data_IF_418918501709
#
_entry.id   IF_418918501709
#
_cell.length_a   1.000
_cell.length_b   1.000
_cell.length_c   1.000
_cell.angle_alpha   90.00
_cell.angle_beta   90.00
_cell.angle_gamma   90.00
#
_symmetry.space_group_name_H-M   'P 1'
#
loop_
_entity.id
_entity.type
_entity.pdbx_description
1 polymer ?
#
# COMPACT_ATOMS: atom_id res chain seq x y z
N UNK A 1 17.16 5.51 24.19
CA UNK A 1 16.55 5.95 25.47
C UNK A 1 15.49 6.71 24.50
N UNK A 2 15.34 7.48 23.93
CA UNK A 2 13.85 8.55 23.24
C UNK A 2 13.17 7.30 22.52
N UNK A 3 13.07 6.33 22.27
CA UNK A 3 13.07 4.76 21.91
C UNK A 3 12.00 4.22 23.19
N UNK A 4 12.55 4.32 24.10
CA UNK A 4 12.13 3.82 25.17
C UNK A 4 11.11 4.38 25.98
N UNK A 5 11.25 5.66 25.89
CA UNK A 5 10.21 6.41 26.39
C UNK A 5 8.74 6.69 25.67
N UNK A 6 8.79 6.77 24.15
CA UNK A 6 7.66 6.70 22.95
C UNK A 6 7.42 5.19 22.91
N UNK A 7 7.59 4.16 23.13
CA UNK A 7 7.18 3.00 22.40
C UNK A 7 7.66 2.70 21.10
N UNK A 8 7.66 3.36 20.52
CA UNK A 8 8.09 4.08 18.66
C UNK A 8 9.38 3.56 18.53
N UNK A 9 9.76 1.98 17.23
CA UNK A 9 10.93 2.10 16.80
C UNK A 9 11.89 2.93 15.84
N UNK A 10 12.41 4.26 16.59
CA UNK A 10 13.20 5.19 16.26
C UNK A 10 14.44 4.63 15.77
N UNK A 11 14.59 4.63 14.35
CA UNK A 11 15.62 4.12 13.32
C UNK A 11 16.37 4.88 13.34
N UNK A 12 17.53 5.23 14.12
CA UNK A 12 18.47 6.15 13.58
C UNK A 12 19.80 5.76 12.40
N UNK A 13 19.27 6.44 11.37
CA UNK A 13 19.97 5.94 10.17
C UNK A 13 21.31 7.27 10.30
N UNK A 14 22.82 6.83 10.13
CA UNK A 14 23.44 7.57 9.87
C UNK A 14 23.50 8.76 8.53
N UNK A 15 23.86 9.42 8.89
CA UNK A 15 23.80 10.53 7.09
C UNK A 15 24.66 9.64 5.94
N UNK A 16 25.51 8.64 6.38
CA UNK A 16 25.97 7.68 5.34
C UNK A 16 25.28 6.51 4.77
N UNK A 17 24.46 6.46 5.22
CA UNK A 17 23.72 4.94 5.45
C UNK A 17 22.25 5.74 5.03
N UNK A 18 21.70 6.73 4.89
CA UNK A 18 20.90 7.99 4.49
C UNK A 18 21.17 7.92 3.00
N UNK A 19 23.20 8.24 2.66
CA UNK A 19 23.27 8.83 1.20
C UNK A 19 23.77 7.65 0.34
N UNK A 20 23.75 6.62 1.19
CA UNK A 20 23.86 5.61 0.41
C UNK A 20 22.72 4.60 -0.18
N UNK A 21 21.53 5.09 0.59
CA UNK A 21 20.01 4.74 0.57
C UNK A 21 19.50 5.48 -0.90
N UNK A 22 20.06 6.81 -0.84
CA UNK A 22 19.12 7.00 -1.91
C UNK A 22 19.96 6.90 -3.20
N UNK A 23 21.34 6.92 -2.83
CA UNK A 23 22.32 6.59 -3.98
C UNK A 23 21.53 5.30 -4.54
N UNK A 24 21.60 4.47 -3.70
CA UNK A 24 20.51 3.02 -3.95
C UNK A 24 19.73 3.00 -5.29
N UNK A 25 18.20 3.98 -4.35
CA UNK A 25 17.13 4.22 -4.76
C UNK A 25 16.80 5.21 -5.94
N UNK A 26 17.61 6.12 -6.23
CA UNK A 26 18.01 6.67 -7.77
C UNK A 26 18.80 5.68 -8.91
N UNK A 27 19.77 5.02 -8.65
CA UNK A 27 19.97 3.89 -9.62
C UNK A 27 19.04 2.79 -9.98
N UNK A 28 18.41 2.24 -8.65
CA UNK A 28 17.15 1.60 -9.10
C UNK A 28 16.27 2.03 -10.11
N UNK A 29 15.67 3.37 -9.64
CA UNK A 29 14.51 4.00 -10.38
C UNK A 29 15.14 4.15 -12.07
N UNK A 30 16.40 4.78 -12.29
CA UNK A 30 17.11 5.20 -13.24
C UNK A 30 17.32 3.35 -14.22
N UNK A 31 17.52 2.72 -13.53
CA UNK A 31 17.12 1.47 -14.28
C UNK A 31 16.04 0.59 -14.82
N UNK A 32 15.05 1.06 -13.58
CA UNK A 32 13.50 0.54 -13.97
C UNK A 32 12.67 1.62 -15.04
N UNK A 33 13.61 2.85 -15.26
CA UNK A 33 12.97 3.75 -16.58
C UNK A 33 13.75 3.08 -17.71
N UNK A 34 15.22 3.07 -17.72
CA UNK A 34 15.50 2.22 -19.03
C UNK A 34 15.19 0.80 -19.55
N UNK A 35 14.88 0.13 -18.83
CA UNK A 35 14.41 -1.60 -18.73
C UNK A 35 13.13 -1.29 -19.20
N UNK A 36 11.97 -0.19 -18.55
CA UNK A 36 10.47 -0.23 -19.12
C UNK A 36 10.10 0.73 -20.26
N UNK A 37 10.92 1.30 -20.45
CA UNK A 37 10.74 2.71 -21.09
C UNK A 37 11.67 2.01 -22.86
N UNK A 38 12.44 1.65 -22.55
CA UNK A 38 13.38 1.01 -23.19
C UNK A 38 14.64 2.57 -24.01
N UNK A 39 14.81 2.84 -23.33
CA UNK A 39 15.12 4.61 -23.00
C UNK A 39 16.94 4.48 -22.81
N UNK A 40 17.70 4.65 -23.01
CA UNK A 40 19.23 5.27 -22.62
C UNK A 40 19.70 5.46 -21.31
N UNK A 41 20.54 5.70 -20.83
CA UNK A 41 20.98 5.79 -19.50
C UNK A 41 20.42 7.34 -18.94
N UNK A 42 21.15 8.13 -19.86
CA UNK A 42 20.90 9.90 -19.55
C UNK A 42 19.50 9.94 -19.59
N UNK A 43 18.65 9.53 -20.21
CA UNK A 43 17.11 9.42 -20.27
C UNK A 43 16.23 9.29 -18.83
N UNK A 44 16.95 7.59 -18.51
CA UNK A 44 16.16 7.22 -17.54
C UNK A 44 16.95 8.16 -16.07
N UNK A 45 18.67 8.42 -15.91
CA UNK A 45 18.59 9.34 -15.27
C UNK A 45 18.05 10.80 -14.88
N UNK A 46 17.45 10.87 -16.27
CA UNK A 46 16.95 12.43 -15.89
C UNK A 46 15.44 12.39 -15.42
N UNK A 47 15.12 11.25 -15.98
CA UNK A 47 13.20 11.23 -15.24
C UNK A 47 13.22 10.72 -13.61
N UNK A 48 14.71 10.01 -12.97
CA UNK A 48 14.99 10.07 -11.86
C UNK A 48 15.34 11.50 -10.82
N UNK A 49 16.25 12.18 -11.72
CA UNK A 49 16.82 13.72 -10.78
C UNK A 49 14.76 14.30 -11.08
N UNK A 50 14.38 14.45 -11.90
CA UNK A 50 13.01 15.05 -12.38
C UNK A 50 12.05 14.64 -10.59
N UNK A 51 12.66 13.38 -10.23
CA UNK A 51 11.57 12.96 -9.06
C UNK A 51 10.89 11.86 -9.49
N UNK A 52 10.42 11.97 -10.77
CA UNK A 52 9.79 10.10 -11.24
C UNK A 52 10.12 9.05 -10.22
N UNK A 53 8.97 8.48 -9.71
CA UNK A 53 9.55 7.27 -8.82
C UNK A 53 8.86 6.09 -9.47
N UNK A 54 7.74 6.30 -10.28
CA UNK A 54 7.59 5.30 -10.87
C UNK A 54 7.27 5.32 -12.51
N UNK A 55 6.89 4.17 -13.07
CA UNK A 55 6.27 4.22 -14.85
C UNK A 55 4.80 4.66 -14.59
N UNK A 56 3.95 4.74 -13.69
CA UNK A 56 2.65 5.29 -13.54
C UNK A 56 2.71 6.71 -13.78
N UNK A 57 4.10 7.24 -12.76
CA UNK A 57 3.75 8.72 -12.76
C UNK A 57 4.13 8.88 -14.30
N UNK A 58 4.94 8.66 -15.30
CA UNK A 58 5.62 8.71 -16.41
C UNK A 58 3.99 8.90 -17.44
N UNK A 59 3.60 7.64 -17.23
CA UNK A 59 2.33 7.34 -18.21
C UNK A 59 1.00 8.61 -18.03
N UNK A 60 0.82 8.83 -16.99
CA UNK A 60 -0.12 9.36 -16.29
C UNK A 60 -0.03 11.25 -16.12
N UNK A 61 1.25 11.63 -15.88
CA UNK A 61 1.21 12.77 -15.56
C UNK A 61 0.86 14.14 -16.88
N UNK A 62 0.66 15.05 -17.07
CA UNK A 62 0.66 15.96 -17.62
C UNK A 62 1.93 16.00 -18.65
N UNK A 63 1.81 16.16 -19.85
CA UNK A 63 2.92 16.28 -20.92
C UNK A 63 3.70 16.67 -21.27
N UNK A 64 3.20 18.26 -20.41
CA UNK A 64 3.89 19.79 -20.22
C UNK A 64 5.32 19.26 -19.05
N UNK A 65 5.44 18.73 -18.43
CA UNK A 65 5.91 18.19 -17.56
C UNK A 65 7.07 17.59 -17.75
N UNK A 66 6.91 16.66 -18.64
CA UNK A 66 8.20 15.57 -19.27
C UNK A 66 8.52 16.73 -20.05
N UNK A 67 7.70 17.55 -21.18
CA UNK A 67 8.61 18.65 -22.09
C UNK A 67 9.54 19.70 -21.35
N UNK A 68 9.38 19.71 -20.38
CA UNK A 68 10.05 21.00 -19.78
C UNK A 68 11.13 20.20 -18.52
N UNK A 69 11.56 18.85 -18.98
CA UNK A 69 12.63 18.50 -18.41
C UNK A 69 13.77 18.85 -19.12
N UNK A 70 15.12 19.03 -18.85
CA UNK A 70 16.40 19.85 -19.57
C UNK A 70 16.81 18.55 -20.65
N UNK A 71 16.58 18.66 -22.01
CA UNK A 71 17.23 17.79 -23.25
C UNK A 71 16.32 17.16 -23.34
N UNK A 72 14.46 17.57 -23.33
CA UNK A 72 13.69 16.80 -23.54
C UNK A 72 12.71 17.94 -24.52
N UNK A 73 12.15 17.71 -25.56
CA UNK A 73 11.26 18.33 -26.56
C UNK A 73 9.92 17.36 -26.32
N UNK A 74 9.07 18.35 -26.77
CA UNK A 74 7.28 17.78 -26.79
C UNK A 74 7.02 16.43 -27.68
N UNK A 75 8.23 15.95 -28.77
CA UNK A 75 8.11 14.57 -29.13
C UNK A 75 8.50 13.54 -28.81
N UNK A 76 10.03 13.97 -27.92
CA UNK A 76 10.01 13.13 -26.93
C UNK A 76 9.51 13.03 -26.19
N UNK A 77 8.70 14.13 -25.23
CA UNK A 77 8.03 13.68 -24.14
C UNK A 77 6.81 13.15 -24.44
N UNK A 78 6.18 12.81 -25.60
CA UNK A 78 4.93 11.98 -26.03
C UNK A 78 5.37 10.85 -26.48
N UNK A 79 6.73 10.58 -26.86
CA UNK A 79 6.83 9.00 -27.32
C UNK A 79 7.14 8.29 -26.18
N UNK A 80 8.03 9.13 -24.73
CA UNK A 80 8.54 8.62 -23.81
C UNK A 80 6.93 8.46 -22.64
N UNK A 81 6.07 8.93 -22.72
CA UNK A 81 4.60 8.68 -22.18
C UNK A 81 4.01 7.66 -23.18
N UNK A 82 4.02 7.41 -24.14
CA UNK A 82 3.53 6.49 -24.87
C UNK A 82 4.11 4.83 -24.69
N UNK A 83 5.14 4.71 -24.23
CA UNK A 83 6.42 3.95 -23.95
C UNK A 83 5.75 3.26 -22.38
N UNK A 84 5.48 4.14 -21.76
CA UNK A 84 5.49 3.81 -20.46
C UNK A 84 3.93 3.57 -20.92
N UNK A 85 2.84 3.78 -21.39
CA UNK A 85 1.64 3.25 -21.14
C UNK A 85 1.48 1.88 -22.03
N UNK A 86 2.51 1.77 -22.78
CA UNK A 86 2.76 0.61 -23.67
C UNK A 86 2.87 -0.73 -22.50
N UNK A 87 4.56 -0.10 -21.74
CA UNK A 87 4.84 -1.04 -20.67
C UNK A 87 3.94 -0.99 -19.72
N UNK A 88 2.90 -0.52 -19.51
CA UNK A 88 2.14 -0.91 -18.35
C UNK A 88 0.68 -1.65 -18.87
N UNK A 89 0.48 -1.59 -20.01
CA UNK A 89 -0.41 -2.24 -20.50
C UNK A 89 0.11 -3.69 -21.05
N UNK A 90 1.21 -4.22 -21.34
CA UNK A 90 1.94 -5.56 -21.30
C UNK A 90 1.96 -5.95 -20.47
N UNK A 91 2.71 -5.19 -18.94
CA UNK A 91 2.70 -5.75 -17.80
C UNK A 91 1.30 -6.24 -17.15
N UNK A 92 0.17 -5.68 -17.18
CA UNK A 92 -1.15 -5.59 -17.48
C UNK A 92 -1.39 -7.24 -18.09
N UNK A 93 -1.39 -7.16 -19.24
CA UNK A 93 -1.67 -8.61 -19.85
C UNK A 93 -0.93 -9.41 -19.41
N UNK A 94 0.14 -9.73 -18.73
CA UNK A 94 1.25 -10.58 -18.43
C UNK A 94 0.58 -11.31 -17.39
N UNK A 95 0.09 -10.07 -16.20
CA UNK A 95 -0.10 -10.41 -14.85
C UNK A 95 -1.75 -11.15 -14.96
N UNK A 96 -2.35 -10.41 -16.51
CA UNK A 96 -3.83 -10.94 -16.72
C UNK A 96 -4.00 -12.39 -16.86
N UNK A 97 -3.17 -12.51 -17.64
CA UNK A 97 -2.73 -14.33 -18.28
C UNK A 97 -2.23 -14.95 -17.18
N UNK A 98 -1.06 -14.64 -16.14
CA UNK A 98 -0.90 -15.33 -14.68
C UNK A 98 -1.95 -16.07 -13.72
N UNK A 99 -2.81 -14.60 -13.89
CA UNK A 99 -3.93 -14.78 -12.75
C UNK A 99 -5.12 -16.01 -13.20
N UNK A 100 -5.58 -15.62 -15.12
CA UNK A 100 -5.95 -16.43 -15.48
C UNK A 100 -5.47 -18.53 -15.17
N UNK A 101 -4.30 -18.44 -15.42
CA UNK A 101 -3.21 -19.90 -15.47
C UNK A 101 -3.62 -20.19 -14.07
N UNK A 102 -3.48 -19.48 -13.21
CA UNK A 102 -4.05 -20.04 -11.71
C UNK A 102 -5.12 -20.26 -11.28
N UNK A 103 -6.24 -19.77 -12.34
CA UNK A 103 -7.22 -20.31 -11.94
C UNK A 103 -8.24 -19.37 -10.86
N UNK A 104 -7.85 -18.18 -11.11
CA UNK A 104 -8.28 -16.69 -10.48
C UNK A 104 -9.63 -16.15 -10.92
N UNK A 105 -10.80 -16.61 -10.29
CA UNK A 105 -12.22 -16.02 -10.87
C UNK A 105 -11.92 -14.14 -11.81
N UNK A 106 -12.82 -14.15 -12.30
CA UNK A 106 -13.00 -12.93 -13.00
C UNK A 106 -13.10 -11.53 -12.39
N UNK A 107 -14.57 -12.30 -11.23
CA UNK A 107 -15.56 -11.79 -10.86
C UNK A 107 -15.23 -10.42 -9.54
N UNK A 108 -13.88 -11.63 -8.82
CA UNK A 108 -12.87 -10.48 -8.08
C UNK A 108 -12.67 -9.40 -8.55
N UNK A 109 -12.13 -9.22 -9.60
CA UNK A 109 -12.25 -7.43 -10.46
C UNK A 109 -13.54 -6.61 -9.81
N UNK A 110 -14.46 -7.46 -9.49
CA UNK A 110 -15.54 -6.13 -8.80
C UNK A 110 -15.17 -5.64 -7.14
N UNK A 111 -14.06 -6.18 -7.10
CA UNK A 111 -14.05 -5.73 -5.50
C UNK A 111 -12.93 -4.39 -5.58
N UNK A 112 -13.18 -3.20 -5.21
CA UNK A 112 -12.44 -1.86 -5.30
C UNK A 112 -11.34 -2.28 -4.31
N UNK A 113 -10.01 -1.77 -5.16
CA UNK A 113 -9.15 -1.48 -4.17
C UNK A 113 -8.11 -2.90 -4.77
N UNK A 114 -8.80 -4.00 -5.49
CA UNK A 114 -7.90 -5.35 -6.02
C UNK A 114 -7.66 -5.00 -7.40
N UNK A 115 -6.22 -5.07 -7.57
CA UNK A 115 -5.76 -5.30 -8.41
C UNK A 115 -4.68 -6.34 -9.14
N UNK A 116 -4.86 -6.24 -10.19
CA UNK A 116 -4.76 -7.50 -11.14
C UNK A 116 -3.70 -8.67 -10.67
N UNK A 117 -2.39 -7.57 -9.73
CA UNK A 117 -0.82 -8.32 -9.57
C UNK A 117 -1.67 -8.44 -8.18
N UNK A 118 -2.56 -8.22 -6.93
CA UNK A 118 -2.85 -8.62 -6.03
C UNK A 118 -3.92 -9.95 -6.55
N UNK A 119 -4.41 -10.22 -7.06
CA UNK A 119 -5.22 -11.20 -7.45
C UNK A 119 -4.50 -12.26 -7.93
N UNK A 120 -3.04 -11.71 -8.57
CA UNK A 120 -2.37 -13.02 -9.10
C UNK A 120 -1.74 -13.61 -7.59
N UNK A 121 -1.07 -12.78 -6.53
CA UNK A 121 -0.73 -13.22 -5.34
C UNK A 121 -1.79 -13.81 -4.53
N UNK A 122 -3.51 -13.58 -4.41
CA UNK A 122 -4.37 -14.72 -4.05
C UNK A 122 -4.44 -15.37 -4.38
N UNK A 123 -4.47 -16.15 -5.92
CA UNK A 123 -4.30 -17.02 -6.42
C UNK A 123 -3.14 -18.24 -6.26
N UNK A 124 -1.82 -17.52 -5.86
CA UNK A 124 -0.81 -18.19 -5.36
C UNK A 124 -0.97 -19.14 -4.06
N UNK A 125 -1.79 -17.93 -3.44
CA UNK A 125 -2.21 -18.65 -2.13
C UNK A 125 -3.56 -19.44 -1.78
N UNK A 126 -4.16 -20.33 -3.14
CA UNK A 126 -4.98 -21.16 -3.23
C UNK A 126 -6.61 -19.87 -2.79
N UNK A 127 -6.47 -18.54 -2.73
CA UNK A 127 -7.62 -18.05 -2.73
C UNK A 127 -7.68 -17.63 -4.04
N UNK A 128 -9.17 -18.28 -4.85
CA UNK A 128 -9.20 -17.93 -6.66
C UNK A 128 -10.61 -17.36 -6.56
N UNK A 129 -11.39 -17.75 -5.78
CA UNK A 129 -13.24 -17.33 -6.09
C UNK A 129 -13.39 -16.64 -4.92
N UNK A 130 -14.50 -15.48 -4.74
CA UNK A 130 -14.85 -14.80 -4.15
C UNK A 130 -15.56 -15.51 -3.10
N UNK A 131 -15.66 -16.78 -2.76
CA UNK A 131 -15.61 -17.53 -1.40
C UNK A 131 -14.65 -17.12 -0.87
N UNK A 132 -13.82 -18.19 -1.27
CA UNK A 132 -12.52 -18.05 -1.00
C UNK A 132 -12.20 -16.61 -0.50
N UNK A 133 -12.41 -15.17 -0.76
CA UNK A 133 -11.65 -14.21 -0.03
C UNK A 133 -12.91 -13.90 0.84
N UNK A 134 -13.81 -14.11 0.42
CA UNK A 134 -15.05 -13.51 1.62
C UNK A 134 -14.97 -14.53 2.89
N UNK A 135 -14.00 -15.88 2.95
CA UNK A 135 -13.86 -16.25 3.78
C UNK A 135 -12.27 -16.31 4.47
N UNK A 136 -11.92 -15.17 4.10
CA UNK A 136 -10.64 -14.95 4.49
C UNK A 136 -10.65 -13.95 6.01
N UNK A 137 -9.80 -13.82 6.98
CA UNK A 137 -9.51 -12.53 7.58
C UNK A 137 -8.61 -11.52 7.29
N UNK A 138 -8.59 -10.43 8.05
CA UNK A 138 -7.38 -9.26 7.01
C UNK A 138 -6.36 -10.05 7.35
N UNK A 139 -6.17 -10.37 8.49
CA UNK A 139 -4.74 -11.03 8.94
C UNK A 139 -4.39 -11.88 8.27
N UNK A 140 -5.30 -12.66 7.31
CA UNK A 140 -4.59 -13.58 6.09
C UNK A 140 -4.17 -12.99 4.95
N UNK A 141 -4.42 -11.85 4.67
CA UNK A 141 -4.20 -10.79 3.53
C UNK A 141 -2.69 -10.22 3.95
N UNK A 142 -2.52 -9.13 5.39
CA UNK A 142 -1.52 -8.79 5.73
C UNK A 142 -0.76 -8.82 6.15
N UNK A 143 -0.98 -10.29 6.77
CA UNK A 143 0.09 -10.78 7.83
C UNK A 143 -0.15 -10.36 9.35
N UNK A 144 -0.11 -10.99 10.18
CA UNK A 144 0.17 -10.85 11.85
C UNK A 144 1.26 -11.32 11.97
N UNK A 145 1.66 -10.52 13.78
CA UNK A 145 3.10 -10.52 14.73
C UNK A 145 2.36 -11.48 15.96
N UNK A 146 2.99 -12.35 16.17
CA UNK A 146 2.50 -13.37 17.32
C UNK A 146 4.10 -13.01 18.15
N UNK A 147 3.62 -11.96 19.34
CA UNK A 147 4.99 -11.89 20.45
C UNK A 147 4.54 -13.16 21.77
N UNK A 148 4.97 -14.24 22.04
CA UNK A 148 5.07 -14.81 22.78
C UNK A 148 6.28 -15.24 23.55
N UNK A 149 6.65 -15.53 24.84
CA UNK A 149 7.60 -15.94 25.29
C UNK A 149 9.01 -15.06 25.02
N UNK A 150 9.02 -13.59 25.15
CA UNK A 150 9.91 -12.45 24.29
C UNK A 150 10.27 -12.62 23.44
N UNK A 151 10.08 -13.67 22.39
CA UNK A 151 10.07 -13.73 21.08
C UNK A 151 8.88 -13.15 20.23
N UNK A 152 9.23 -12.34 18.86
CA UNK A 152 8.18 -12.01 17.68
C UNK A 152 8.38 -12.73 16.57
N UNK A 153 7.02 -13.40 16.60
CA UNK A 153 7.05 -13.84 15.10
C UNK A 153 6.18 -13.68 14.08
N UNK A 154 6.56 -13.15 13.05
CA UNK A 154 6.21 -12.19 12.11
C UNK A 154 5.25 -13.50 10.75
N UNK A 155 3.83 -13.17 10.88
CA UNK A 155 3.63 -14.22 9.84
C UNK A 155 2.69 -12.93 8.80
N UNK A 156 3.24 -13.78 7.22
CA UNK A 156 3.42 -13.05 6.35
C UNK A 156 1.58 -13.43 5.96
N UNK A 157 1.19 -12.10 5.00
CA UNK A 157 -0.18 -12.49 4.50
C UNK A 157 -0.24 -12.53 2.71
N UNK A 158 -0.98 -12.78 2.77
CA UNK A 158 -1.08 -13.02 1.14
C UNK A 158 -0.78 -11.83 0.00
N UNK A 159 -1.40 -10.74 0.71
CA UNK A 159 -1.02 -9.16 0.36
C UNK A 159 0.11 -8.52 0.63
N UNK A 160 0.51 -9.18 1.65
CA UNK A 160 2.05 -8.11 2.77
C UNK A 160 2.97 -7.82 1.86
N UNK A 161 3.08 -8.47 0.34
CA UNK A 161 4.06 -7.63 -0.62
C UNK A 161 3.51 -5.51 -0.87
N UNK A 162 2.43 -5.76 -0.88
CA UNK A 162 1.34 -4.46 -1.31
C UNK A 162 1.39 -3.54 -0.61
N UNK A 163 1.88 -3.42 0.25
CA UNK A 163 1.79 -2.03 1.40
C UNK A 163 0.31 -1.71 1.96
N UNK A 164 -0.76 -2.94 1.65
CA UNK A 164 -1.88 -3.01 2.25
C UNK A 164 -2.29 -2.40 4.02
N UNK A 165 -3.27 -1.81 4.19
CA UNK A 165 -3.50 -1.46 5.56
C UNK A 165 -4.41 -2.69 6.20
N UNK A 166 -4.57 -2.67 7.07
CA UNK A 166 -5.88 -3.80 7.77
C UNK A 166 -7.09 -3.37 7.73
N UNK A 167 -6.72 -1.86 7.51
CA UNK A 167 -8.50 -1.50 7.43
C UNK A 167 -8.98 -1.99 6.38
N UNK A 168 -8.34 -1.52 5.00
CA UNK A 168 -8.01 -1.89 3.70
C UNK A 168 -8.32 -2.88 3.38
N UNK A 169 -7.61 -4.30 3.84
CA UNK A 169 -7.85 -5.27 4.07
C UNK A 169 -9.07 -6.36 4.55
N UNK A 170 -9.82 -5.17 5.60
CA UNK A 170 -10.72 -5.70 6.56
C UNK A 170 -12.26 -5.15 5.46
N UNK A 171 -11.51 -4.18 4.74
CA UNK A 171 -12.53 -3.30 3.53
C UNK A 171 -12.74 -4.38 2.14
N UNK A 172 -11.77 -4.88 1.67
CA UNK A 172 -11.86 -6.13 0.93
C UNK A 172 -12.37 -7.45 1.52
N UNK A 173 -12.43 -7.63 2.24
CA UNK A 173 -12.65 -8.75 3.01
C UNK A 173 -14.31 -8.50 2.77
N UNK A 174 -14.93 -7.28 3.15
CA UNK A 174 -16.08 -6.84 3.54
C UNK A 174 -16.89 -6.99 2.28
N UNK A 175 -16.17 -6.69 1.36
CA UNK A 175 -16.72 -6.29 0.02
C UNK A 175 -16.68 -7.38 -0.79
N UNK A 176 -16.39 -8.84 -0.14
CA UNK A 176 -15.81 -10.00 -0.91
C UNK A 176 -17.71 -10.28 -0.45
N UNK A 177 -17.92 -10.54 0.86
CA UNK A 177 -18.28 -10.82 1.77
C UNK A 177 -20.15 -10.45 0.91
N UNK A 178 -20.14 -8.95 0.92
CA UNK A 178 -21.16 -8.53 0.33
C UNK A 178 -21.56 -9.24 -0.87
N UNK A 179 -20.53 -9.08 -2.28
CA UNK A 179 -20.67 -9.78 -3.26
C UNK A 179 -20.55 -11.19 -3.48
N UNK A 180 -20.30 -11.76 -2.51
CA UNK A 180 -20.73 -13.38 -1.58
C UNK A 180 -21.90 -13.72 -1.79
N UNK A 181 -22.99 -12.66 -1.09
CA UNK A 181 -24.24 -12.71 -0.73
C UNK A 181 -24.11 -13.10 0.86
N UNK A 182 -23.20 -13.16 1.41
CA UNK A 182 -22.84 -13.83 3.16
C UNK A 182 -23.36 -12.68 4.23
N UNK A 183 -23.69 -11.38 3.65
CA UNK A 183 -23.74 -10.30 4.37
C UNK A 183 -24.74 -9.44 3.41
N UNK A 184 -25.70 -8.56 3.96
CA UNK A 184 -26.44 -7.40 3.48
C UNK A 184 -25.51 -6.37 3.50
N UNK A 185 -26.21 -5.10 2.85
CA UNK A 185 -25.66 -3.32 2.70
C UNK A 185 -26.00 -3.32 4.08
N UNK A 186 -27.19 -3.52 4.65
CA UNK A 186 -28.04 -3.18 5.94
C UNK A 186 -27.35 -3.52 7.22
N UNK A 187 -26.25 -4.52 7.13
CA UNK A 187 -25.50 -5.82 8.06
C UNK A 187 -24.30 -4.95 7.97
N UNK A 188 -23.39 -4.58 6.76
CA UNK A 188 -22.77 -3.66 6.80
C UNK A 188 -22.62 -2.47 7.13
N UNK A 189 -23.88 -1.61 6.84
CA UNK A 189 -23.88 0.09 7.45
C UNK A 189 -23.40 -0.22 8.67
N UNK A 190 -24.57 -0.95 9.39
CA UNK A 190 -24.84 -1.54 10.92
C UNK A 190 -23.48 -1.80 11.79
N UNK A 191 -22.65 -2.24 10.93
CA UNK A 191 -20.95 -2.62 11.65
C UNK A 191 -20.73 -1.34 11.16
N UNK A 192 -20.23 -0.85 10.43
CA UNK A 192 -19.47 0.46 10.59
C UNK A 192 -20.41 1.60 11.53
N UNK A 193 -21.38 1.75 11.56
CA UNK A 193 -21.69 2.16 12.64
C UNK A 193 -21.69 2.32 14.18
N UNK A 194 -21.32 0.52 14.48
CA UNK A 194 -21.21 0.11 15.64
C UNK A 194 -19.66 0.53 16.23
N UNK A 195 -18.66 0.43 14.95
CA UNK A 195 -17.34 0.43 15.00
C UNK A 195 -16.87 1.89 15.11
N UNK A 196 -18.05 2.70 14.31
CA UNK A 196 -17.71 4.50 14.94
C UNK A 196 -18.25 4.59 16.16
N UNK A 197 -19.10 4.18 16.69
CA UNK A 197 -19.66 4.51 17.77
C UNK A 197 -18.16 3.82 18.75
N UNK A 198 -18.03 2.39 18.70
CA UNK A 198 -16.89 2.40 19.94
C UNK A 198 -15.58 2.94 20.00
N UNK A 199 -15.19 3.64 18.34
CA UNK A 199 -14.14 4.77 18.50
C UNK A 199 -14.46 6.04 18.95
N UNK A 200 -15.61 6.99 18.89
CA UNK A 200 -15.76 7.88 19.77
C UNK A 200 -15.79 6.91 21.38
N UNK A 201 -16.90 6.36 21.66
CA UNK A 201 -16.59 6.22 22.96
C UNK A 201 -14.98 5.96 24.07
N UNK A 202 -14.11 5.11 22.96
CA UNK A 202 -13.17 5.24 23.53
C UNK A 202 -12.14 6.45 23.35
N UNK A 203 -12.09 7.03 22.41
CA UNK A 203 -11.88 8.56 22.50
C UNK A 203 -12.22 9.55 23.53
N UNK A 204 -13.99 9.74 23.88
CA UNK A 204 -14.00 10.39 25.35
C UNK A 204 -13.61 9.72 26.23
N UNK A 205 -13.76 8.49 26.40
CA UNK A 205 -12.83 7.60 27.46
C UNK A 205 -10.77 8.17 27.39
N UNK A 206 -10.48 8.16 26.72
CA UNK A 206 -9.50 8.93 26.84
C UNK A 206 -9.13 10.42 27.25
N UNK A 207 -9.92 10.50 26.77
CA UNK A 207 -10.16 12.03 27.27
C UNK A 207 -10.55 12.91 28.67
N UNK A 208 -11.29 11.53 29.23
CA UNK A 208 -11.58 11.54 31.12
C UNK A 208 -10.87 11.50 31.90
N UNK A 209 -9.71 10.17 31.08
CA UNK A 209 -8.30 9.86 32.13
C UNK A 209 -7.41 10.84 32.15
N UNK A 210 -7.11 12.00 31.51
CA UNK A 210 -6.45 12.99 31.67
C UNK A 210 -6.37 13.87 32.22
N UNK A 211 -7.93 14.53 33.08
CA UNK A 211 -8.20 15.37 33.71
C UNK A 211 -7.84 14.64 35.07
N UNK A 212 -6.72 14.54 35.99
CA UNK A 212 -6.30 14.64 37.26
C UNK A 212 -6.36 16.29 37.74
N UNK A 213 -7.25 16.16 38.84
CA UNK A 213 -7.23 17.45 39.67
C UNK A 213 -6.25 17.85 39.86
N UNK A 214 -5.59 18.69 40.04
CA UNK A 214 -4.79 19.45 40.67
C UNK A 214 -5.39 20.27 42.09
N UNK A 215 -5.27 19.59 42.76
CA UNK A 215 -5.65 19.78 44.11
C UNK A 215 -5.18 20.42 44.91
N UNK A 216 -5.05 22.04 45.14
CA UNK A 216 -4.95 22.84 46.20
C UNK A 216 -4.15 22.66 47.37
N UNK A 217 -2.75 23.10 47.40
CA UNK A 217 -1.98 23.19 48.50
C UNK A 217 -2.90 24.02 49.29
N UNK A 218 -3.81 23.64 51.03
CA UNK A 218 -3.76 24.67 51.97
C UNK A 218 -2.81 25.13 52.87
N UNK A 219 -2.22 26.04 53.12
CA UNK A 219 -1.63 26.53 54.19
C UNK A 219 -2.78 26.12 55.24
N UNK A 220 -1.90 25.73 56.65
CA UNK A 220 -1.52 26.68 58.12
C UNK A 220 -1.14 25.78 58.85
N UNK A 221 -0.26 27.02 59.67
CA UNK A 221 -0.43 26.86 60.98
C UNK A 221 1.69 26.69 61.04
#
# INVERSE_FOLDING_TARGET
LASQLTGWAIDIMTEQEESDRRQKEFLERSQLFMEALNVDEMVGQLLATEGFTSVEEVAYVELDEISMIEGFDDDTAVEIQARARDYLAELEAKLDEERISLGVADDLRSIDGLTTAMMVALGKDDIKTMEDLAGCAADDLVGWTERKDGETKRFEGALSEFDMSRAEAENVVMAARLAAGWITEEELAAQAEAEEAEEEDEAEMAETVGEEPQGGAILNG
#
